data_IF_241566606186
#
_entry.id   IF_241566606186
#
_cell.length_a   1.000
_cell.length_b   1.000
_cell.length_c   1.000
_cell.angle_alpha   90.00
_cell.angle_beta   90.00
_cell.angle_gamma   90.00
#
_symmetry.space_group_name_H-M   'P 1'
#
loop_
_entity.id
_entity.type
_entity.pdbx_description
1 polymer ?
#
# COMPACT_ATOMS: atom_id res chain seq x y z
N UNK A 1 11.50 -5.11 18.94
CA UNK A 1 10.05 -4.93 17.66
C UNK A 1 10.08 -3.82 16.79
N UNK A 2 10.02 -4.51 15.58
CA UNK A 2 10.23 -3.29 14.43
C UNK A 2 8.82 -3.07 13.93
N UNK A 3 9.18 -1.90 13.44
CA UNK A 3 7.88 -1.31 13.25
C UNK A 3 7.93 -0.80 11.63
N UNK A 4 6.66 0.05 11.45
CA UNK A 4 5.96 0.09 9.76
C UNK A 4 5.50 0.73 9.32
N UNK A 5 5.40 1.77 8.42
CA UNK A 5 4.83 2.21 8.10
C UNK A 5 4.09 1.52 6.53
N UNK A 6 2.92 1.41 5.87
CA UNK A 6 2.66 1.00 4.72
C UNK A 6 2.17 1.31 3.88
N UNK A 7 2.92 1.54 2.76
CA UNK A 7 2.70 3.11 1.50
C UNK A 7 1.87 1.95 0.26
N UNK A 8 0.87 2.42 -0.73
CA UNK A 8 -0.09 1.30 -1.14
C UNK A 8 0.18 2.63 -1.93
N UNK A 9 -0.21 2.47 -3.53
CA UNK A 9 -0.58 2.95 -4.71
C UNK A 9 -0.94 1.99 -5.99
N UNK A 10 -1.54 2.72 -6.90
CA UNK A 10 -2.13 1.89 -8.41
C UNK A 10 -1.94 3.42 -9.51
N UNK A 11 -1.01 3.26 -10.46
CA UNK A 11 -1.06 4.21 -11.40
C UNK A 11 -1.66 4.48 -12.42
N UNK A 12 -2.87 3.81 -12.45
CA UNK A 12 -3.97 3.95 -13.06
C UNK A 12 -5.20 3.59 -12.39
N UNK A 13 -7.05 3.74 -12.98
CA UNK A 13 -7.62 3.56 -12.25
C UNK A 13 -7.94 2.04 -12.80
N UNK A 14 -7.61 1.27 -14.13
CA UNK A 14 -7.76 0.44 -14.48
C UNK A 14 -7.11 -1.03 -13.82
N UNK A 15 -5.67 -0.21 -13.76
CA UNK A 15 -4.90 -1.11 -12.11
C UNK A 15 -5.63 -1.45 -11.07
N UNK A 16 -6.50 -0.65 -10.47
CA UNK A 16 -7.32 -0.24 -8.93
C UNK A 16 -8.62 -1.30 -9.17
N UNK A 17 -9.23 -1.66 -10.46
CA UNK A 17 -10.18 -2.54 -10.89
C UNK A 17 -9.65 -4.02 -11.31
N UNK A 18 -8.73 -4.55 -11.71
CA UNK A 18 -8.89 -5.55 -12.67
C UNK A 18 -7.79 -6.58 -12.16
N UNK A 19 -6.46 -6.32 -11.06
CA UNK A 19 -5.51 -7.34 -10.54
C UNK A 19 -4.84 -6.74 -9.38
N UNK A 20 -4.04 -5.65 -9.35
CA UNK A 20 -3.65 -5.34 -8.12
C UNK A 20 -4.22 -4.65 -7.54
N UNK A 21 -5.35 -4.64 -7.09
CA UNK A 21 -5.85 -3.54 -6.29
C UNK A 21 -5.49 -3.20 -5.36
N UNK A 22 -5.64 -2.35 -4.60
CA UNK A 22 -5.09 -1.65 -3.42
C UNK A 22 -5.35 -2.50 -2.12
N UNK A 23 -6.03 -2.87 -2.14
CA UNK A 23 -7.01 -3.80 -1.43
C UNK A 23 -5.75 -5.20 -1.07
N UNK A 24 -5.58 -6.12 -2.35
CA UNK A 24 -4.76 -7.14 -2.17
C UNK A 24 -3.61 -6.63 -1.61
N UNK A 25 -2.66 -5.33 -2.44
CA UNK A 25 -1.57 -4.74 -1.45
C UNK A 25 -1.40 -4.82 -0.23
N UNK A 26 -2.92 -4.40 0.59
CA UNK A 26 -2.81 -4.48 1.74
C UNK A 26 -2.87 -5.35 2.58
N UNK A 27 -3.62 -6.60 2.28
CA UNK A 27 -3.88 -7.54 2.62
C UNK A 27 -1.90 -8.59 2.81
N UNK A 28 -1.73 -8.56 1.54
CA UNK A 28 -0.63 -9.04 1.41
C UNK A 28 0.54 -8.50 2.79
N UNK A 29 1.00 -7.12 2.55
CA UNK A 29 1.87 -6.21 3.68
C UNK A 29 1.42 -6.53 4.40
N UNK A 30 -0.08 -6.64 5.09
CA UNK A 30 -0.27 -6.88 6.71
C UNK A 30 -0.04 -8.43 6.84
N UNK A 31 -0.45 -9.46 6.16
CA UNK A 31 0.49 -11.06 6.31
C UNK A 31 1.91 -10.36 6.76
N UNK A 32 2.34 -10.06 6.15
CA UNK A 32 4.02 -10.16 5.96
C UNK A 32 4.40 -9.48 7.16
N UNK A 33 3.66 -8.37 7.53
CA UNK A 33 3.97 -7.49 8.76
C UNK A 33 3.49 -8.70 10.39
N UNK A 34 2.73 -9.41 10.44
CA UNK A 34 1.68 -10.07 11.48
C UNK A 34 3.06 -11.26 11.31
N UNK A 35 3.92 -12.34 10.17
CA UNK A 35 4.63 -12.97 9.82
C UNK A 35 6.00 -12.83 10.89
N UNK A 36 6.28 -11.68 10.18
CA UNK A 36 7.34 -11.11 11.01
C UNK A 36 7.63 -10.07 12.04
N UNK A 37 6.47 -10.37 12.86
CA UNK A 37 6.76 -9.25 14.10
C UNK A 37 6.68 -8.31 14.38
N UNK A 38 6.24 -7.76 13.07
CA UNK A 38 6.51 -5.68 12.75
C UNK A 38 5.49 -5.28 13.14
N UNK A 39 5.21 -4.25 13.92
CA UNK A 39 3.86 -3.43 13.94
C UNK A 39 3.78 -2.59 13.29
N UNK A 40 2.60 -2.41 12.67
CA UNK A 40 1.74 -1.81 11.60
C UNK A 40 1.66 -0.51 12.58
N UNK A 41 2.06 0.56 12.28
CA UNK A 41 1.48 1.76 12.44
C UNK A 41 0.63 2.51 11.79
N UNK A 42 1.19 2.61 10.85
CA UNK A 42 -0.04 3.22 9.53
C UNK A 42 -0.22 2.71 8.14
N UNK A 43 -1.55 2.75 7.48
CA UNK A 43 -1.46 2.31 5.89
C UNK A 43 -1.40 3.75 4.97
N UNK A 44 -0.39 4.18 4.95
CA UNK A 44 -0.58 5.15 3.33
C UNK A 44 -1.45 4.83 2.25
N UNK A 45 -2.89 4.92 1.55
CA UNK A 45 -3.26 5.39 0.35
C UNK A 45 -2.70 6.11 -0.55
N UNK A 46 -2.33 6.05 -1.79
CA UNK A 46 -1.85 7.08 -2.96
C UNK A 46 -2.67 6.38 -4.13
N UNK A 47 -4.04 7.10 -4.30
CA UNK A 47 -4.60 6.70 -5.80
C UNK A 47 -4.02 7.57 -7.07
N UNK A 48 -2.63 8.60 -6.66
CA UNK A 48 -2.58 9.52 -7.96
C UNK A 48 -1.00 8.86 -8.65
N UNK A 49 -1.12 9.25 -9.69
CA UNK A 49 -0.46 9.17 -10.75
C UNK A 49 1.08 9.63 -10.53
N UNK A 50 2.12 8.73 -10.72
CA UNK A 50 3.32 8.81 -9.80
C UNK A 50 4.29 10.19 -11.00
N UNK A 51 3.42 10.48 -11.89
CA UNK A 51 3.90 11.66 -13.13
C UNK A 51 4.20 12.78 -12.38
N UNK A 52 3.59 12.87 -11.55
CA UNK A 52 4.37 14.22 -10.69
C UNK A 52 4.78 14.12 -8.72
N UNK A 53 5.55 14.80 -8.62
CA UNK A 53 5.93 14.76 -7.02
C UNK A 53 4.75 15.73 -6.01
N UNK A 54 3.66 16.13 -7.06
CA UNK A 54 2.87 17.21 -6.12
C UNK A 54 1.64 15.91 -5.83
N UNK A 55 1.70 15.80 -4.31
CA UNK A 55 1.05 14.54 -4.31
C UNK A 55 0.83 15.30 -2.66
N UNK A 56 -0.18 14.68 -2.02
CA UNK A 56 -1.04 15.48 -0.85
C UNK A 56 -0.30 14.54 0.31
#
# INVERSE_FOLDING_TARGET
MKKAIIYIRVSTDEQADKGYSMRHQEEFLRKYCEMNSIQMLEVVKEDYSAKTFLRP
#
